data_IF_202101192141
#
_entry.id   IF_202101192141
#
_cell.length_a   1.000
_cell.length_b   1.000
_cell.length_c   1.000
_cell.angle_alpha   90.00
_cell.angle_beta   90.00
_cell.angle_gamma   90.00
#
_symmetry.space_group_name_H-M   'P 1'
#
loop_
_entity.id
_entity.type
_entity.pdbx_description
1 polymer ?
#
# COMPACT_ATOMS: atom_id res chain seq x y z
N UNK A 1 -16.76 55.48 37.80
CA UNK A 1 -17.94 54.46 38.58
C UNK A 1 -18.13 53.13 38.25
N UNK A 2 -16.93 52.41 38.58
CA UNK A 2 -17.07 51.28 39.80
C UNK A 2 -18.32 50.51 39.60
N UNK A 3 -17.82 49.03 39.45
CA UNK A 3 -16.86 48.48 39.90
C UNK A 3 -16.72 46.62 39.44
N UNK A 4 -15.67 46.19 39.21
CA UNK A 4 -14.62 45.52 40.05
C UNK A 4 -15.01 44.71 41.53
N UNK A 5 -15.14 43.41 40.94
CA UNK A 5 -15.07 42.29 42.01
C UNK A 5 -14.45 41.23 41.68
N UNK A 6 -13.08 41.26 42.08
CA UNK A 6 -12.18 40.30 42.42
C UNK A 6 -12.42 39.45 43.59
N UNK A 7 -12.12 38.11 43.25
CA UNK A 7 -11.58 37.16 44.62
C UNK A 7 -10.56 36.33 43.86
N UNK A 8 -9.64 36.15 44.82
CA UNK A 8 -8.32 35.49 44.33
C UNK A 8 -7.95 34.58 45.02
N UNK A 9 -7.05 33.27 44.52
CA UNK A 9 -6.26 32.25 45.09
C UNK A 9 -7.32 31.09 45.34
N UNK A 10 -6.65 30.10 44.80
CA UNK A 10 -5.54 29.55 44.67
C UNK A 10 -4.92 28.26 45.16
N UNK A 11 -3.25 27.68 44.22
CA UNK A 11 -2.97 26.30 44.64
C UNK A 11 -4.10 24.77 43.95
N UNK A 12 -3.19 23.89 43.39
CA UNK A 12 -1.25 23.69 43.02
C UNK A 12 -1.58 22.81 42.11
N UNK A 13 -0.50 22.81 41.49
CA UNK A 13 0.35 21.76 40.55
C UNK A 13 1.35 22.13 40.02
N UNK A 14 2.53 21.83 40.77
CA UNK A 14 3.67 21.50 39.79
C UNK A 14 4.14 20.63 39.01
N UNK A 15 5.47 20.44 38.31
CA UNK A 15 5.45 19.57 37.29
C UNK A 15 5.92 18.41 37.36
N UNK A 16 5.63 17.54 36.03
CA UNK A 16 6.42 15.89 35.71
C UNK A 16 6.08 15.65 34.75
N UNK A 17 6.28 14.90 33.94
CA UNK A 17 7.73 14.82 33.16
C UNK A 17 7.96 14.47 31.41
N UNK A 18 9.27 14.51 31.45
CA UNK A 18 9.41 14.16 29.60
C UNK A 18 8.51 12.80 29.24
N UNK A 19 8.64 12.49 27.96
CA UNK A 19 8.18 11.44 27.10
C UNK A 19 7.43 12.04 25.77
N UNK A 20 8.73 11.47 25.02
CA UNK A 20 9.01 11.70 23.70
C UNK A 20 8.08 12.48 22.45
N UNK A 21 8.43 13.62 22.42
CA UNK A 21 8.22 14.60 21.14
C UNK A 21 9.09 13.67 20.06
N UNK A 22 8.13 12.39 19.56
CA UNK A 22 8.37 11.80 18.07
C UNK A 22 8.24 13.12 17.34
N UNK A 23 9.96 13.76 16.53
CA UNK A 23 9.47 14.93 15.91
C UNK A 23 8.95 14.34 14.28
N UNK A 24 7.52 14.55 14.67
CA UNK A 24 7.11 14.40 13.10
C UNK A 24 7.95 15.08 11.85
N UNK A 25 8.57 14.26 10.94
CA UNK A 25 8.69 14.85 9.63
C UNK A 25 8.11 15.67 8.80
N UNK A 26 8.25 16.78 7.63
CA UNK A 26 7.72 17.51 7.34
C UNK A 26 6.02 17.21 6.46
N UNK A 27 6.51 15.72 6.51
CA UNK A 27 5.30 14.70 5.73
C UNK A 27 4.17 14.94 6.42
N UNK A 28 4.61 14.23 7.93
CA UNK A 28 3.41 14.00 8.84
C UNK A 28 2.93 12.45 9.08
N UNK A 29 3.92 11.98 8.40
CA UNK A 29 3.78 10.33 8.54
C UNK A 29 5.39 9.38 9.07
N UNK A 30 4.88 8.20 9.42
CA UNK A 30 6.09 7.31 10.13
C UNK A 30 7.66 7.20 9.08
N UNK A 31 8.28 6.81 9.90
CA UNK A 31 9.94 7.23 9.13
C UNK A 31 10.39 6.40 8.13
N UNK A 32 9.99 5.07 8.24
CA UNK A 32 10.60 3.97 7.67
C UNK A 32 10.56 3.68 6.49
N UNK A 33 9.64 4.24 5.58
CA UNK A 33 9.68 3.56 4.46
C UNK A 33 9.19 5.22 3.15
N UNK A 34 8.95 6.68 4.03
CA UNK A 34 8.42 7.27 3.05
C UNK A 34 9.68 8.00 2.80
N UNK A 35 10.94 8.12 3.29
CA UNK A 35 11.98 8.65 2.58
C UNK A 35 12.70 8.55 1.09
N UNK A 36 12.21 6.74 0.82
CA UNK A 36 13.27 6.32 -0.41
C UNK A 36 11.91 6.95 -1.62
N UNK A 37 10.84 6.41 -1.17
CA UNK A 37 10.03 6.79 -2.20
C UNK A 37 9.60 8.88 -2.72
N UNK A 38 10.23 9.80 -1.28
CA UNK A 38 10.17 10.63 -1.62
C UNK A 38 11.60 11.57 -2.11
N UNK A 39 13.06 10.58 -2.39
CA UNK A 39 13.70 10.71 -2.64
C UNK A 39 13.66 10.63 -4.06
N UNK A 40 13.16 8.83 -4.46
CA UNK A 40 12.65 8.81 -5.75
C UNK A 40 11.82 10.22 -6.74
N UNK A 41 10.64 10.18 -6.13
CA UNK A 41 10.62 11.12 -6.48
C UNK A 41 10.74 13.03 -7.11
N UNK A 42 11.53 13.35 -6.11
CA UNK A 42 12.23 14.37 -6.56
C UNK A 42 13.52 14.12 -7.11
N UNK A 43 14.38 12.74 -7.30
CA UNK A 43 15.18 12.87 -8.19
C UNK A 43 14.15 12.80 -9.70
N UNK A 44 13.29 12.44 -9.51
CA UNK A 44 12.21 12.54 -11.12
C UNK A 44 11.55 13.77 -11.65
N UNK A 45 11.35 13.81 -11.27
CA UNK A 45 10.23 15.15 -11.05
C UNK A 45 12.24 16.32 -11.48
N UNK A 46 13.13 16.17 -10.73
CA UNK A 46 13.98 16.95 -11.45
C UNK A 46 14.56 16.64 -12.69
N UNK A 47 14.58 15.52 -13.30
CA UNK A 47 14.52 15.36 -14.68
C UNK A 47 13.75 16.13 -15.14
N UNK A 48 12.41 15.86 -14.92
CA UNK A 48 11.60 16.76 -15.65
C UNK A 48 11.62 18.16 -16.22
N UNK A 49 11.84 18.98 -14.63
CA UNK A 49 11.61 20.44 -14.46
C UNK A 49 13.57 21.00 -14.57
N UNK A 50 14.39 19.97 -14.07
CA UNK A 50 15.86 20.67 -13.52
C UNK A 50 15.33 21.61 -12.47
N UNK A 51 14.67 21.24 -11.82
CA UNK A 51 14.34 22.38 -10.21
C UNK A 51 14.33 21.14 -9.14
N UNK A 52 14.99 21.70 -7.90
CA UNK A 52 15.20 21.10 -6.97
C UNK A 52 13.95 21.15 -5.46
N UNK A 53 14.10 20.31 -4.45
CA UNK A 53 12.96 20.56 -4.02
C UNK A 53 13.14 21.82 -3.17
N UNK A 54 12.01 22.79 -3.29
CA UNK A 54 12.38 24.12 -2.41
C UNK A 54 12.49 23.93 -0.90
N UNK A 55 12.54 22.91 -0.50
CA UNK A 55 12.61 22.73 1.33
C UNK A 55 14.12 22.27 1.14
N UNK A 56 14.83 22.03 0.54
CA UNK A 56 16.44 21.10 0.13
C UNK A 56 17.02 22.08 1.21
N UNK A 57 16.96 23.09 0.85
CA UNK A 57 17.62 24.85 1.37
C UNK A 57 17.92 24.98 2.78
N UNK A 58 16.47 24.52 3.15
CA UNK A 58 17.11 24.61 5.09
C UNK A 58 18.13 24.13 5.54
N UNK A 59 18.20 22.46 5.03
CA UNK A 59 18.49 21.24 5.26
C UNK A 59 20.36 21.49 5.03
N UNK A 60 20.84 22.05 4.05
CA UNK A 60 22.21 22.36 3.38
C UNK A 60 22.66 23.17 2.84
N UNK A 61 23.75 23.44 2.73
CA UNK A 61 24.43 24.91 2.79
C UNK A 61 24.43 25.55 1.30
N UNK A 62 24.51 24.43 0.65
CA UNK A 62 25.09 25.11 -0.70
C UNK A 62 23.57 25.83 -1.41
N UNK A 63 23.69 26.43 -2.83
CA UNK A 63 23.33 27.35 -3.47
C UNK A 63 21.83 25.80 -4.43
N UNK A 64 21.38 26.36 -4.81
CA UNK A 64 20.06 25.95 -5.75
C UNK A 64 20.77 24.86 -6.82
N UNK A 65 21.41 26.19 -7.01
CA UNK A 65 22.51 25.93 -8.46
C UNK A 65 23.21 24.49 -8.28
N UNK A 66 23.96 23.92 -7.21
CA UNK A 66 24.64 23.50 -6.39
C UNK A 66 23.99 21.45 -6.03
N UNK A 67 22.72 22.57 -5.59
CA UNK A 67 21.75 21.22 -5.08
C UNK A 67 21.43 20.88 -6.47
N UNK A 68 21.09 21.38 -7.67
CA UNK A 68 21.01 20.97 -9.12
C UNK A 68 21.71 19.84 -9.74
N UNK A 69 23.45 20.34 -9.35
CA UNK A 69 24.21 19.09 -9.73
C UNK A 69 24.03 17.83 -9.01
N UNK A 70 24.08 18.37 -8.01
CA UNK A 70 23.85 16.88 -6.83
C UNK A 70 22.70 15.97 -7.25
N UNK A 71 21.56 16.79 -7.70
CA UNK A 71 20.41 15.80 -8.38
C UNK A 71 20.46 15.35 -9.43
N UNK A 72 21.28 15.88 -10.71
CA UNK A 72 21.83 15.44 -11.63
C UNK A 72 22.98 14.14 -11.61
N UNK A 73 23.77 14.11 -10.62
CA UNK A 73 24.47 13.04 -9.98
C UNK A 73 24.19 11.78 -9.31
N UNK A 74 22.86 12.26 -8.81
CA UNK A 74 21.81 11.34 -7.64
C UNK A 74 20.82 10.75 -8.88
N UNK A 75 20.85 11.22 -9.80
CA UNK A 75 19.51 10.90 -11.13
C UNK A 75 20.46 9.60 -12.04
N UNK A 76 21.86 10.00 -12.03
CA UNK A 76 22.58 8.93 -12.66
C UNK A 76 22.79 7.71 -12.32
N UNK A 77 23.30 7.89 -10.60
CA UNK A 77 23.73 6.65 -9.95
C UNK A 77 22.38 5.68 -9.74
N UNK A 78 21.29 6.55 -9.32
CA UNK A 78 19.93 5.70 -9.22
C UNK A 78 19.82 5.36 -10.65
N UNK A 79 19.70 5.42 -11.80
CA UNK A 79 19.74 4.70 -13.07
C UNK A 79 20.68 3.99 -12.62
N UNK A 80 21.70 3.59 -12.52
CA UNK A 80 22.55 3.18 -13.03
C UNK A 80 22.76 1.36 -11.57
N UNK A 81 22.08 2.22 -10.71
CA UNK A 81 21.40 0.66 -9.61
C UNK A 81 20.93 0.02 -10.02
N UNK A 82 20.73 -1.24 -10.91
CA UNK A 82 19.84 -2.27 -11.18
C UNK A 82 19.98 -3.17 -10.14
N UNK A 83 18.75 -3.49 -9.56
CA UNK A 83 17.46 -2.24 -9.24
C UNK A 83 17.63 -1.25 -8.69
N UNK A 84 17.09 -0.13 -8.29
CA UNK A 84 16.83 0.89 -7.35
C UNK A 84 16.79 0.70 -5.99
N UNK A 85 17.30 1.11 -5.13
CA UNK A 85 17.92 1.00 -3.89
C UNK A 85 15.49 0.88 -3.53
N UNK A 86 15.30 0.04 -2.71
CA UNK A 86 14.44 -0.15 -1.84
C UNK A 86 13.96 0.12 -0.76
N UNK A 87 15.38 0.07 0.27
CA UNK A 87 15.47 0.43 1.89
C UNK A 87 15.95 1.49 1.79
N UNK A 88 15.55 2.03 2.96
CA UNK A 88 16.22 3.28 3.24
C UNK A 88 17.78 2.98 3.86
N UNK A 89 18.11 2.34 3.93
CA UNK A 89 19.83 1.77 4.01
C UNK A 89 20.18 2.05 2.48
N UNK A 90 19.34 1.37 1.22
CA UNK A 90 19.98 1.11 0.64
C UNK A 90 20.21 2.46 0.06
N UNK A 91 19.21 3.23 -0.05
CA UNK A 91 19.33 4.51 -0.46
C UNK A 91 19.94 5.52 -0.06
N UNK A 92 20.21 5.74 1.55
CA UNK A 92 21.22 6.00 2.40
C UNK A 92 22.68 5.69 1.78
N UNK A 93 23.03 4.50 1.31
CA UNK A 93 24.31 4.03 1.07
C UNK A 93 24.50 4.77 -0.51
N UNK A 94 23.26 4.79 -1.57
CA UNK A 94 24.02 5.88 -2.54
C UNK A 94 23.68 6.67 -2.12
N UNK A 95 23.18 7.52 -1.38
CA UNK A 95 23.77 9.06 -1.42
C UNK A 95 24.85 9.16 -0.69
N UNK A 96 24.65 8.34 -0.03
CA UNK A 96 26.45 8.30 0.92
C UNK A 96 27.39 8.17 -0.47
N UNK A 97 27.38 7.25 -1.11
CA UNK A 97 28.77 6.73 -1.66
C UNK A 97 29.07 7.74 -3.19
N UNK A 98 27.61 8.55 -3.70
CA UNK A 98 27.35 9.33 -4.85
C UNK A 98 28.31 10.67 -4.51
N UNK A 99 27.67 11.13 -3.20
CA UNK A 99 28.24 12.42 -2.72
C UNK A 99 29.53 12.96 -1.70
N UNK A 100 30.16 11.31 -1.57
CA UNK A 100 31.19 11.19 -0.92
C UNK A 100 32.73 12.24 -1.07
N UNK A 101 32.30 12.96 -2.02
CA UNK A 101 33.47 13.93 -2.19
C UNK A 101 32.85 15.20 -1.65
N UNK A 102 31.45 15.44 -1.46
CA UNK A 102 30.70 16.66 -0.62
C UNK A 102 31.06 16.48 0.76
N UNK A 103 30.37 18.09 1.29
CA UNK A 103 30.91 18.03 3.03
C UNK A 103 29.83 17.25 3.61
N UNK A 104 30.72 16.85 4.82
CA UNK A 104 29.30 15.82 5.48
C UNK A 104 28.27 15.89 6.21
N UNK A 105 27.96 17.18 6.43
CA UNK A 105 27.47 18.17 7.27
C UNK A 105 26.10 17.93 6.20
N UNK A 106 26.42 18.31 4.50
CA UNK A 106 25.47 18.44 3.58
C UNK A 106 24.84 17.32 3.18
N UNK A 107 25.41 16.10 3.00
CA UNK A 107 24.79 14.66 2.91
C UNK A 107 24.02 14.46 4.08
N UNK A 108 24.29 14.76 5.59
CA UNK A 108 23.74 14.14 6.52
C UNK A 108 22.26 14.82 6.57
N UNK A 109 22.17 16.14 6.20
CA UNK A 109 21.66 17.22 5.97
C UNK A 109 20.59 16.46 4.67
N UNK A 110 21.29 16.33 3.60
CA UNK A 110 20.23 15.63 2.34
C UNK A 110 19.71 14.30 2.89
N UNK A 111 19.78 13.27 3.82
CA UNK A 111 19.62 12.00 4.08
C UNK A 111 18.45 12.43 5.44
N UNK A 112 18.74 13.69 6.27
CA UNK A 112 17.92 14.36 7.00
C UNK A 112 16.28 14.66 6.84
N UNK A 113 16.63 15.60 5.45
CA UNK A 113 15.61 15.94 4.04
C UNK A 113 14.23 14.99 4.37
N UNK A 114 15.15 13.41 3.96
CA UNK A 114 14.38 12.59 3.05
C UNK A 114 14.30 11.44 4.16
N UNK A 115 14.51 11.70 5.55
CA UNK A 115 14.50 10.91 6.61
C UNK A 115 15.04 9.42 6.79
N UNK A 116 16.29 9.76 5.79
CA UNK A 116 16.88 8.38 5.39
C UNK A 116 17.86 7.99 6.96
N UNK A 117 18.50 6.71 7.07
CA UNK A 117 19.41 6.52 8.17
C UNK A 117 20.82 6.90 8.36
N UNK A 118 21.56 8.10 8.76
CA UNK A 118 22.58 8.26 9.10
C UNK A 118 23.88 7.45 9.14
N UNK A 119 24.94 7.84 8.84
CA UNK A 119 25.86 7.00 8.83
C UNK A 119 26.28 6.32 10.01
N UNK A 120 26.41 6.97 11.50
CA UNK A 120 26.36 6.29 12.26
C UNK A 120 25.12 5.02 13.10
N UNK A 121 24.04 5.28 12.24
CA UNK A 121 23.15 4.45 12.79
C UNK A 121 22.77 3.25 11.83
N UNK A 122 23.37 3.49 10.53
CA UNK A 122 23.47 2.25 9.77
C UNK A 122 24.42 0.89 10.46
N UNK A 123 25.59 1.22 11.34
CA UNK A 123 26.01 0.59 12.04
C UNK A 123 25.90 -0.26 13.48
N UNK A 124 24.58 0.37 13.67
CA UNK A 124 23.96 -0.41 15.20
C UNK A 124 22.67 -1.25 14.54
N UNK A 125 22.23 -1.11 13.18
CA UNK A 125 21.00 -1.96 12.80
C UNK A 125 21.56 -3.59 12.21
N UNK A 126 23.19 -3.65 12.52
CA UNK A 126 23.32 -5.06 12.00
C UNK A 126 22.32 -5.88 13.25
N UNK A 127 21.78 -6.10 14.20
CA UNK A 127 21.03 -6.80 15.14
C UNK A 127 19.92 -6.71 16.03
N UNK A 128 19.09 -7.42 14.55
CA UNK A 128 18.04 -8.19 15.19
C UNK A 128 16.66 -7.77 14.97
N UNK A 129 15.92 -8.01 13.69
CA UNK A 129 14.60 -7.94 13.75
C UNK A 129 14.41 -9.89 13.19
N UNK A 130 13.91 -10.45 12.93
CA UNK A 130 13.54 -11.57 11.63
C UNK A 130 12.45 -10.91 10.86
N UNK A 131 12.99 -10.48 9.73
CA UNK A 131 12.69 -10.22 8.31
C UNK A 131 12.46 -10.67 7.14
N UNK A 132 12.06 -12.12 7.33
CA UNK A 132 11.92 -12.60 6.69
C UNK A 132 10.26 -13.03 6.25
N UNK A 133 9.98 -13.14 4.94
CA UNK A 133 8.38 -12.96 4.83
C UNK A 133 8.17 -14.80 4.99
N UNK A 134 6.87 -15.12 5.17
CA UNK A 134 6.65 -16.13 5.20
C UNK A 134 6.96 -17.24 3.85
N UNK A 135 7.21 -18.34 4.30
CA UNK A 135 7.54 -18.88 3.19
C UNK A 135 7.09 -19.07 1.66
N UNK A 136 7.56 -19.07 0.72
CA UNK A 136 6.58 -18.45 -0.78
C UNK A 136 5.88 -17.08 -0.75
N UNK A 137 5.66 -16.47 0.04
CA UNK A 137 4.99 -14.88 0.34
C UNK A 137 6.34 -14.48 -0.85
N UNK A 138 6.23 -13.64 -1.86
CA UNK A 138 7.00 -13.15 -3.01
C UNK A 138 7.02 -11.51 -2.41
N UNK A 139 5.83 -11.23 -2.36
CA UNK A 139 6.28 -9.99 -1.46
C UNK A 139 4.82 -9.69 -0.68
N UNK A 140 4.50 -8.26 -0.38
CA UNK A 140 3.70 -7.54 0.92
C UNK A 140 3.62 -6.18 1.01
N UNK A 141 2.30 -6.03 0.73
CA UNK A 141 2.24 -4.37 0.64
C UNK A 141 0.44 -4.08 1.51
N UNK A 142 0.17 -3.04 1.62
CA UNK A 142 -1.18 -2.65 2.55
C UNK A 142 -2.12 -1.45 1.30
N UNK A 143 -3.18 -1.88 1.51
CA UNK A 143 -4.29 -1.14 0.63
C UNK A 143 -4.67 -0.74 0.79
N UNK A 144 -5.24 0.94 -0.18
CA UNK A 144 -6.62 2.07 0.69
C UNK A 144 -7.32 1.08 0.79
N UNK A 145 -8.40 1.54 1.63
CA UNK A 145 -9.62 1.36 2.07
C UNK A 145 -10.67 0.77 1.09
N UNK A 146 -10.83 -0.45 1.56
CA UNK A 146 -11.65 -1.32 0.19
C UNK A 146 -13.21 -0.62 -0.33
N UNK A 147 -13.71 -0.34 -1.59
CA UNK A 147 -15.14 0.37 -1.94
C UNK A 147 -15.50 -1.46 -1.70
N UNK A 148 -16.70 -1.67 -1.03
CA UNK A 148 -17.98 -2.60 -1.41
C UNK A 148 -17.77 -3.09 -2.24
N UNK A 149 -18.41 -2.47 -3.98
CA UNK A 149 -17.88 -2.81 -4.83
C UNK A 149 -17.29 -3.10 -5.51
N UNK A 150 -15.22 -3.70 -4.91
CA UNK A 150 -14.52 -3.96 -5.42
C UNK A 150 -14.37 -5.44 -5.40
N UNK A 151 -15.61 -5.92 -4.31
CA UNK A 151 -15.66 -7.66 -4.28
C UNK A 151 -16.55 -7.87 -5.22
N UNK A 152 -15.86 -9.17 -5.63
CA UNK A 152 -16.50 -9.86 -7.06
C UNK A 152 -17.53 -10.56 -6.68
N UNK A 153 -16.88 -11.66 -6.01
CA UNK A 153 -17.42 -12.76 -5.32
C UNK A 153 -16.72 -13.02 -3.88
N UNK A 154 -16.93 -13.90 -3.69
CA UNK A 154 -16.78 -14.73 -2.14
C UNK A 154 -15.53 -14.94 -2.11
N UNK A 155 -14.71 -14.77 -2.99
CA UNK A 155 -12.95 -15.00 -2.60
C UNK A 155 -11.76 -14.46 -3.98
N UNK A 156 -13.09 -13.02 -4.25
CA UNK A 156 -11.80 -12.27 -5.27
C UNK A 156 -12.51 -11.09 -5.22
N UNK A 157 -11.57 -9.95 -4.95
CA UNK A 157 -11.28 -8.43 -4.67
C UNK A 157 -10.51 -7.86 -5.48
N UNK A 158 -11.02 -6.34 -5.71
CA UNK A 158 -10.34 -5.45 -6.12
C UNK A 158 -9.38 -4.36 -5.65
N UNK A 159 -8.41 -4.51 -5.40
CA UNK A 159 -7.88 -3.77 -4.58
C UNK A 159 -6.91 -2.45 -5.02
N UNK A 160 -6.68 -1.55 -4.26
CA UNK A 160 -5.81 -0.17 -4.86
C UNK A 160 -4.82 -0.22 -4.13
N UNK A 161 -3.82 -0.05 -4.29
CA UNK A 161 -2.34 0.68 -3.52
C UNK A 161 -1.95 2.03 -3.84
N UNK A 162 -1.75 2.99 -2.96
CA UNK A 162 -1.30 4.29 -3.66
C UNK A 162 0.00 4.06 -3.91
N UNK A 163 -0.03 4.88 -5.57
CA UNK A 163 1.44 5.38 -6.44
C UNK A 163 2.61 5.30 -5.32
N UNK A 164 2.60 6.05 -4.10
CA UNK A 164 3.59 7.01 -3.46
C UNK A 164 3.94 5.58 -2.34
N UNK A 165 3.12 4.61 -2.35
CA UNK A 165 3.71 3.40 -1.42
C UNK A 165 5.33 2.95 -2.12
N UNK A 166 6.60 2.83 -1.33
CA UNK A 166 7.53 2.36 -2.06
C UNK A 166 7.77 1.32 -2.70
N UNK A 167 7.30 0.28 -3.10
CA UNK A 167 7.07 -0.94 -3.76
C UNK A 167 6.59 -0.46 -4.98
N UNK A 168 5.56 0.30 -5.08
CA UNK A 168 4.74 0.87 -6.49
C UNK A 168 5.59 1.88 -6.99
N UNK A 169 6.11 3.38 -6.41
CA UNK A 169 6.67 4.15 -6.27
C UNK A 169 7.63 3.88 -7.77
N UNK A 170 8.78 2.95 -7.66
CA UNK A 170 10.03 2.80 -8.22
C UNK A 170 9.41 2.13 -9.90
N UNK A 171 7.97 1.68 -9.64
CA UNK A 171 7.23 0.46 -11.17
C UNK A 171 6.27 1.37 -12.04
N UNK A 172 5.79 2.28 -11.19
CA UNK A 172 5.31 3.65 -12.22
C UNK A 172 5.56 4.07 -12.97
N UNK A 173 4.69 3.60 -14.38
CA UNK A 173 4.88 3.97 -15.82
C UNK A 173 4.82 5.56 -15.71
N UNK A 174 6.20 6.26 -16.47
CA UNK A 174 6.10 7.44 -16.42
C UNK A 174 5.28 8.38 -17.49
N UNK A 175 4.36 7.43 -18.31
CA UNK A 175 3.50 7.94 -19.25
C UNK A 175 2.05 7.96 -18.52
N UNK A 176 2.19 6.60 -17.63
CA UNK A 176 0.68 6.98 -16.60
C UNK A 176 0.81 8.04 -15.63
N UNK A 177 1.97 8.56 -14.83
CA UNK A 177 2.06 9.77 -14.28
C UNK A 177 2.14 10.38 -14.96
N UNK A 178 2.66 11.14 -15.82
CA UNK A 178 1.95 12.32 -16.52
C UNK A 178 0.43 12.23 -17.49
N UNK A 179 -0.11 11.16 -18.12
CA UNK A 179 -1.39 11.26 -18.07
C UNK A 179 -1.87 11.70 -16.61
N UNK A 180 -1.69 11.15 -15.89
CA UNK A 180 -2.55 11.47 -14.17
C UNK A 180 -2.55 13.18 -13.77
N UNK A 181 -1.21 13.77 -14.33
CA UNK A 181 -1.16 15.13 -14.02
C UNK A 181 -2.12 16.26 -14.83
N UNK A 182 -1.82 15.64 -16.46
CA UNK A 182 -2.35 15.91 -17.88
C UNK A 182 -3.88 15.69 -17.34
N UNK A 183 -4.58 15.21 -16.91
CA UNK A 183 -5.80 14.73 -16.57
C UNK A 183 -6.37 15.63 -15.64
N UNK A 184 -5.91 16.14 -14.76
CA UNK A 184 -6.14 16.73 -13.45
C UNK A 184 -5.90 18.25 -13.89
N UNK A 185 -5.20 18.31 -14.86
CA UNK A 185 -5.12 19.62 -15.47
C UNK A 185 -6.49 20.15 -16.45
N UNK A 186 -6.88 18.83 -17.48
CA UNK A 186 -7.95 19.04 -18.02
C UNK A 186 -9.27 18.85 -17.51
N UNK A 187 -9.45 18.58 -16.00
CA UNK A 187 -10.22 18.77 -15.19
C UNK A 187 -10.59 20.12 -14.70
N UNK A 188 -9.11 20.48 -14.34
CA UNK A 188 -8.78 21.82 -13.48
C UNK A 188 -10.04 23.26 -14.89
N UNK A 189 -9.63 22.83 -16.30
CA UNK A 189 -9.92 23.70 -17.28
C UNK A 189 -11.31 23.16 -18.27
N UNK A 190 -12.26 22.39 -17.15
CA UNK A 190 -13.14 22.03 -17.39
C UNK A 190 -13.51 21.21 -18.61
N UNK A 191 -12.47 20.86 -19.47
CA UNK A 191 -12.17 19.17 -20.01
C UNK A 191 -12.28 18.39 -19.93
N UNK A 192 -13.32 17.75 -19.37
CA UNK A 192 -13.73 16.64 -18.87
C UNK A 192 -13.83 15.42 -20.32
N UNK A 193 -13.73 15.82 -21.52
CA UNK A 193 -13.53 14.92 -22.62
C UNK A 193 -12.33 14.55 -22.71
N UNK A 194 -10.96 15.58 -22.21
CA UNK A 194 -9.70 15.19 -22.11
C UNK A 194 -10.16 14.43 -21.26
N UNK A 195 -10.22 14.58 -19.86
CA UNK A 195 -10.21 14.33 -19.03
C UNK A 195 -10.38 12.83 -18.66
N UNK A 196 -11.75 12.23 -19.54
CA UNK A 196 -11.56 11.39 -19.62
C UNK A 196 -11.21 10.23 -20.24
N UNK A 197 -10.95 10.26 -21.51
CA UNK A 197 -10.02 9.88 -22.07
C UNK A 197 -8.38 9.72 -21.78
N UNK A 198 -7.93 10.26 -20.93
CA UNK A 198 -6.63 9.98 -20.16
C UNK A 198 -6.92 9.14 -18.86
N UNK A 199 -8.31 9.09 -18.05
CA UNK A 199 -8.07 8.53 -17.01
C UNK A 199 -8.78 6.90 -17.88
N UNK A 200 -9.21 6.32 -18.84
CA UNK A 200 -9.07 5.65 -19.21
C UNK A 200 -7.66 5.04 -19.85
N UNK A 201 -7.13 5.66 -20.33
CA UNK A 201 -5.12 5.50 -20.70
C UNK A 201 -4.76 5.02 -19.03
N UNK A 202 -5.01 5.61 -18.07
CA UNK A 202 -4.40 5.20 -16.49
C UNK A 202 -5.39 3.77 -16.63
N UNK A 203 -6.57 3.38 -16.45
CA UNK A 203 -7.25 2.13 -16.31
C UNK A 203 -6.96 1.34 -17.22
N UNK A 204 -6.28 1.72 -18.47
CA UNK A 204 -6.08 0.41 -19.52
C UNK A 204 -4.54 -0.39 -19.24
N UNK A 205 -3.57 0.81 -18.23
CA UNK A 205 -2.50 0.49 -17.80
C UNK A 205 -1.82 -0.06 -16.59
N UNK A 206 -3.85 -0.48 -15.88
CA UNK A 206 -4.03 -0.83 -14.84
C UNK A 206 -3.70 0.04 -13.65
N UNK A 207 -4.03 0.97 -13.75
CA UNK A 207 -4.03 2.22 -12.81
C UNK A 207 -5.35 3.06 -12.60
N UNK A 208 -5.41 3.14 -11.56
CA UNK A 208 -6.60 4.13 -11.52
C UNK A 208 -6.40 5.83 -10.54
N UNK A 209 -6.89 6.91 -10.75
CA UNK A 209 -6.96 8.10 -10.45
C UNK A 209 -8.01 7.96 -9.47
N UNK A 210 -7.83 8.13 -7.89
CA UNK A 210 -9.26 7.92 -6.83
C UNK A 210 -9.60 9.16 -6.18
N UNK A 211 -10.63 9.83 -5.99
CA UNK A 211 -10.80 10.82 -5.03
C UNK A 211 -11.04 10.23 -3.62
N UNK A 212 -10.43 11.37 -2.61
CA UNK A 212 -10.67 10.77 -1.57
C UNK A 212 -11.26 11.95 -0.82
N UNK A 213 -11.59 12.06 0.46
CA UNK A 213 -12.46 12.93 1.20
C UNK A 213 -12.12 14.57 1.13
N UNK A 214 -10.96 14.82 1.12
CA UNK A 214 -10.50 16.16 1.51
C UNK A 214 -10.26 16.58 -0.61
N UNK A 215 -11.04 16.25 -1.94
CA UNK A 215 -10.72 16.26 -2.76
C UNK A 215 -9.26 15.94 -3.43
N UNK A 216 -8.51 15.15 -3.14
CA UNK A 216 -7.53 14.79 -2.83
C UNK A 216 -7.41 13.58 -3.96
N UNK A 217 -6.67 13.89 -5.18
CA UNK A 217 -6.65 12.88 -6.60
C UNK A 217 -5.27 11.58 -5.96
N UNK A 218 -5.82 10.92 -5.82
CA UNK A 218 -4.44 10.05 -5.28
C UNK A 218 -4.36 8.89 -6.65
N UNK A 219 -3.13 8.76 -7.51
CA UNK A 219 -3.13 7.89 -8.60
C UNK A 219 -2.72 6.50 -7.79
N UNK A 220 -3.13 5.10 -8.32
CA UNK A 220 -3.32 4.21 -7.40
C UNK A 220 -3.01 3.09 -8.52
N UNK A 221 -2.32 1.70 -7.95
CA UNK A 221 -2.02 0.78 -8.97
C UNK A 221 -3.16 0.04 -8.31
N UNK A 222 -3.71 -0.85 -9.18
CA UNK A 222 -4.83 -1.78 -9.29
C UNK A 222 -4.29 -3.53 -9.12
N UNK A 223 -5.06 -3.80 -8.61
CA UNK A 223 -4.43 -5.18 -7.97
C UNK A 223 -6.05 -5.93 -7.98
N UNK A 224 -5.77 -7.11 -8.53
CA UNK A 224 -7.46 -7.82 -8.86
C UNK A 224 -6.89 -9.42 -7.70
N UNK A 225 -7.40 -9.56 -6.80
CA UNK A 225 -6.91 -10.46 -6.02
C UNK A 225 -7.35 -11.39 -5.39
N UNK A 226 -7.31 -12.93 -5.78
CA UNK A 226 -7.78 -14.28 -5.39
C UNK A 226 -6.99 -14.89 -3.92
N UNK A 227 -8.03 -14.80 -3.10
CA UNK A 227 -7.67 -15.37 -1.69
C UNK A 227 -7.13 -16.85 -1.71
N UNK A 228 -5.80 -16.83 -1.51
CA UNK A 228 -5.01 -17.99 -1.57
C UNK A 228 -6.26 -18.98 -0.69
N UNK A 229 -6.56 -20.76 -1.63
CA UNK A 229 -6.33 -21.92 -0.68
C UNK A 229 -8.35 -21.91 -0.23
N UNK A 230 -8.78 -20.87 -0.57
CA UNK A 230 -10.30 -21.07 -0.30
C UNK A 230 -11.07 -20.63 -1.99
N UNK A 231 -12.32 -21.68 -2.04
CA UNK A 231 -12.94 -21.46 -2.99
C UNK A 231 -14.78 -21.23 -2.48
N UNK A 232 -15.08 -19.93 -2.99
CA UNK A 232 -16.76 -19.61 -2.66
C UNK A 232 -17.15 -19.84 -3.93
N UNK A 233 -18.82 -20.05 -3.14
CA UNK A 233 -19.60 -20.33 -4.35
C UNK A 233 -19.82 -18.73 -5.23
N UNK A 234 -19.97 -18.78 -6.58
CA UNK A 234 -20.21 -18.26 -7.43
C UNK A 234 -21.59 -17.36 -7.12
N UNK A 235 -21.36 -16.54 -7.36
CA UNK A 235 -22.54 -15.47 -7.50
C UNK A 235 -24.02 -16.38 -8.07
N UNK A 236 -24.02 -16.95 -9.34
CA UNK A 236 -25.27 -17.88 -9.78
C UNK A 236 -25.24 -18.97 -9.26
N UNK A 237 -24.30 -19.37 -8.48
CA UNK A 237 -24.93 -20.59 -7.30
C UNK A 237 -25.58 -20.09 -6.25
N UNK A 238 -26.20 -21.07 -5.42
CA UNK A 238 -26.78 -21.57 -3.76
C UNK A 238 -25.46 -20.57 -2.72
N UNK A 239 -26.18 -19.91 -2.14
CA UNK A 239 -25.34 -19.07 -1.18
C UNK A 239 -23.93 -18.40 -1.90
N UNK A 240 -23.72 -17.85 -3.08
CA UNK A 240 -22.72 -17.18 -3.78
C UNK A 240 -23.27 -16.14 -3.42
N UNK A 241 -23.81 -15.00 -3.33
CA UNK A 241 -24.62 -13.49 -2.88
C UNK A 241 -24.14 -13.53 -1.58
N UNK A 242 -24.63 -14.22 -0.35
CA UNK A 242 -24.34 -14.33 0.81
C UNK A 242 -22.80 -15.17 1.25
N UNK A 243 -22.02 -15.68 0.25
CA UNK A 243 -20.64 -15.58 0.32
C UNK A 243 -19.96 -14.16 0.35
N UNK A 244 -20.49 -13.90 -0.90
CA UNK A 244 -20.01 -12.12 -1.64
C UNK A 244 -20.09 -11.30 -0.38
N UNK A 245 -20.99 -11.03 0.28
CA UNK A 245 -21.48 -10.24 1.39
C UNK A 245 -20.96 -10.56 2.64
N UNK A 246 -20.81 -11.60 2.76
CA UNK A 246 -19.45 -11.85 4.14
C UNK A 246 -18.48 -11.68 3.86
N UNK A 247 -17.26 -11.69 2.75
CA UNK A 247 -16.57 -10.78 2.20
C UNK A 247 -16.43 -9.49 2.15
N UNK A 248 -17.47 -8.92 1.99
CA UNK A 248 -17.77 -7.66 1.93
C UNK A 248 -17.76 -6.66 3.23
N UNK A 249 -18.61 -7.59 4.28
CA UNK A 249 -19.16 -7.06 5.57
C UNK A 249 -17.46 -6.96 6.49
N UNK A 250 -16.31 -8.40 6.29
CA UNK A 250 -14.88 -8.15 6.62
C UNK A 250 -13.73 -7.19 6.23
N UNK A 251 -14.38 -6.80 4.62
CA UNK A 251 -13.02 -5.94 4.45
C UNK A 251 -13.54 -4.77 3.73
N UNK A 252 -14.66 -4.32 3.79
CA UNK A 252 -15.56 -2.75 3.28
C UNK A 252 -14.89 -1.78 4.62
N UNK A 253 -14.37 -0.92 3.66
CA UNK A 253 -13.73 0.20 4.15
C UNK A 253 -12.43 0.38 5.14
N UNK A 254 -12.32 -0.88 5.35
CA UNK A 254 -10.93 -1.44 5.81
C UNK A 254 -9.70 -1.52 4.81
N UNK A 255 -8.61 -1.25 5.34
CA UNK A 255 -7.18 -1.02 4.67
C UNK A 255 -6.52 -3.00 5.03
N UNK A 256 -6.00 -3.49 4.34
CA UNK A 256 -5.75 -4.60 3.99
C UNK A 256 -4.50 -4.99 4.34
N UNK A 257 -3.59 -6.08 4.55
CA UNK A 257 -2.11 -6.27 4.56
C UNK A 257 -2.81 -7.54 3.36
N UNK A 258 -1.92 -7.73 2.42
CA UNK A 258 -1.67 -8.52 1.28
C UNK A 258 -0.38 -9.35 1.64
N UNK A 259 0.05 -10.50 1.90
CA UNK A 259 0.75 -11.38 1.64
C UNK A 259 0.52 -12.28 0.52
N UNK A 260 1.76 -11.44 -1.26
CA UNK A 260 1.24 -12.24 -2.32
C UNK A 260 2.22 -13.51 -2.27
N UNK A 261 1.69 -14.33 -3.46
CA UNK A 261 2.36 -15.62 -3.59
C UNK A 261 2.75 -15.98 -4.84
N UNK A 262 1.92 -15.09 -6.08
CA UNK A 262 2.21 -14.82 -7.74
C UNK A 262 0.70 -14.54 -8.52
N UNK A 263 0.93 -14.62 -9.56
CA UNK A 263 -0.30 -14.64 -10.22
C UNK A 263 -0.85 -15.77 -10.78
N UNK A 264 -1.87 -15.83 -11.40
CA UNK A 264 -2.69 -16.82 -11.50
C UNK A 264 -3.16 -16.87 -13.09
N UNK A 265 -3.50 -17.84 -13.65
CA UNK A 265 -3.31 -17.45 -15.30
C UNK A 265 -3.94 -16.59 -15.79
N UNK A 266 -4.80 -16.08 -14.87
CA UNK A 266 -5.82 -15.08 -15.29
C UNK A 266 -5.44 -14.05 -14.94
N UNK A 267 -4.33 -13.40 -14.64
CA UNK A 267 -3.85 -12.54 -14.06
C UNK A 267 -3.98 -12.05 -12.63
N UNK A 268 -4.60 -12.34 -11.79
CA UNK A 268 -4.83 -12.45 -10.36
C UNK A 268 -3.71 -12.74 -9.26
N UNK A 269 -3.74 -11.95 -8.63
CA UNK A 269 -2.78 -11.60 -7.54
C UNK A 269 -3.37 -12.98 -6.52
N UNK A 270 -2.69 -14.27 -6.27
CA UNK A 270 -2.86 -15.16 -5.21
C UNK A 270 -2.18 -15.03 -4.19
N UNK A 271 -3.33 -14.20 -2.92
CA UNK A 271 -2.34 -13.92 -2.08
C UNK A 271 -3.24 -14.40 -0.58
N UNK A 272 -2.94 -14.21 0.53
CA UNK A 272 -3.47 -14.53 1.49
C UNK A 272 -3.96 -13.12 2.38
N UNK A 273 -4.98 -12.78 3.04
CA UNK A 273 -5.74 -11.57 3.41
C UNK A 273 -5.71 -11.59 4.99
N UNK A 274 -5.01 -9.78 5.69
CA UNK A 274 -5.18 -9.56 6.55
C UNK A 274 -6.06 -8.36 6.83
N UNK A 275 -7.29 -8.21 7.65
CA UNK A 275 -7.46 -7.29 8.12
C UNK A 275 -7.80 -7.34 9.69
N UNK A 276 -7.25 -5.92 9.66
CA UNK A 276 -6.75 -5.54 11.61
C UNK A 276 -6.44 -6.75 11.49
N UNK A 277 -5.13 -7.21 11.82
CA UNK A 277 -4.55 -8.21 11.96
C UNK A 277 -5.11 -9.59 12.01
N UNK A 278 -6.37 -9.52 11.65
CA UNK A 278 -7.45 -11.09 11.27
C UNK A 278 -7.20 -11.78 10.45
N UNK A 279 -6.86 -13.11 9.91
CA UNK A 279 -6.84 -13.86 8.61
C UNK A 279 -8.55 -13.57 7.84
N UNK A 280 -8.45 -13.28 7.17
CA UNK A 280 -9.82 -13.16 6.05
C UNK A 280 -10.21 -14.39 5.69
N UNK A 281 -9.51 -15.51 5.26
CA UNK A 281 -9.53 -16.82 5.04
C UNK A 281 -10.26 -17.70 5.85
N UNK A 282 -9.89 -17.18 6.90
CA UNK A 282 -10.35 -17.85 8.41
C UNK A 282 -11.40 -17.90 8.61
N UNK A 283 -11.86 -16.77 8.66
CA UNK A 283 -13.16 -15.95 8.98
C UNK A 283 -14.55 -16.08 7.82
N UNK A 284 -13.86 -16.37 6.36
CA UNK A 284 -14.69 -17.12 5.47
C UNK A 284 -15.26 -18.42 5.56
N UNK A 285 -14.18 -19.27 6.15
CA UNK A 285 -14.08 -20.73 6.40
C UNK A 285 -14.98 -21.23 7.35
N UNK A 286 -14.86 -20.39 8.53
CA UNK A 286 -15.51 -20.60 9.75
C UNK A 286 -16.87 -20.06 9.86
N UNK A 287 -16.93 -19.02 9.31
CA UNK A 287 -18.41 -18.59 8.32
C UNK A 287 -19.37 -19.34 7.33
N UNK A 288 -18.74 -20.77 6.87
CA UNK A 288 -19.12 -21.48 5.71
C UNK A 288 -19.60 -20.48 4.57
N UNK A 289 -18.45 -19.49 4.24
CA UNK A 289 -18.96 -18.78 3.66
C UNK A 289 -17.77 -19.50 2.03
N UNK A 290 -17.12 -20.12 2.84
CA UNK A 290 -16.28 -20.75 1.12
C UNK A 290 -15.49 -22.23 1.64
N UNK A 291 -15.20 -23.33 0.53
CA UNK A 291 -14.64 -24.31 0.87
C UNK A 291 -13.26 -24.16 0.45
N UNK A 292 -12.61 -24.78 1.12
CA UNK A 292 -11.24 -25.31 0.80
C UNK A 292 -10.62 -26.10 0.03
N UNK A 293 -9.50 -25.44 -0.79
CA UNK A 293 -9.57 -25.51 -2.24
C UNK A 293 -8.03 -26.58 -2.12
N UNK A 294 -8.66 -27.75 -1.71
CA UNK A 294 -7.66 -28.52 -1.42
C UNK A 294 -6.80 -29.20 -2.88
N UNK A 295 -7.33 -28.85 -3.52
CA UNK A 295 -6.49 -28.74 -5.20
C UNK A 295 -4.89 -28.13 -5.08
N UNK A 296 -5.37 -26.71 -4.91
CA UNK A 296 -3.76 -25.93 -5.01
C UNK A 296 -3.16 -25.60 -3.26
N UNK A 297 -3.98 -26.10 -2.33
CA UNK A 297 -3.64 -25.54 -0.65
C UNK A 297 -3.64 -26.58 -0.06
N UNK A 298 -2.97 -26.91 0.64
CA UNK A 298 -2.85 -28.50 1.91
C UNK A 298 -2.46 -28.26 3.33
N UNK A 299 -2.84 -26.70 3.91
CA UNK A 299 -3.25 -26.27 5.33
C UNK A 299 -4.06 -27.00 5.70
N UNK A 300 -3.93 -27.96 7.15
CA UNK A 300 -4.45 -28.43 8.08
C UNK A 300 -5.21 -27.63 8.48
N UNK A 301 -5.30 -26.41 9.00
CA UNK A 301 -5.96 -25.57 9.22
C UNK A 301 -6.96 -24.84 8.69
N UNK A 302 -7.07 -24.97 7.47
CA UNK A 302 -8.04 -24.64 6.49
C UNK A 302 -9.35 -25.68 6.07
N UNK A 303 -8.74 -26.65 6.48
CA UNK A 303 -9.13 -27.92 6.57
C UNK A 303 -10.17 -28.16 7.69
N UNK A 304 -9.82 -27.96 8.57
CA UNK A 304 -10.19 -27.85 10.42
C UNK A 304 -11.20 -26.86 10.29
N UNK A 305 -11.36 -25.51 9.90
CA UNK A 305 -12.02 -24.52 10.00
C UNK A 305 -13.35 -25.28 8.92
N UNK A 306 -13.03 -25.57 7.77
CA UNK A 306 -13.79 -25.36 7.03
C UNK A 306 -15.02 -27.07 7.86
N UNK A 307 -14.14 -28.15 8.81
CA UNK A 307 -14.77 -29.34 9.18
C UNK A 307 -15.68 -28.85 10.48
N UNK A 308 -15.28 -27.54 11.25
CA UNK A 308 -15.97 -27.43 12.40
C UNK A 308 -17.07 -26.42 11.69
N UNK A 309 -16.77 -25.97 10.23
CA UNK A 309 -18.26 -25.19 9.97
C UNK A 309 -19.37 -26.37 9.36
N UNK A 310 -18.67 -26.90 8.81
CA UNK A 310 -20.14 -28.37 8.60
C UNK A 310 -20.30 -29.02 9.70
N UNK A 311 -19.56 -29.17 10.57
CA UNK A 311 -20.38 -30.01 11.64
C UNK A 311 -21.29 -28.88 12.43
N UNK A 312 -21.15 -27.76 12.44
CA UNK A 312 -22.28 -26.86 12.93
C UNK A 312 -22.91 -26.77 12.07
N UNK A 313 -23.07 -26.89 10.28
CA UNK A 313 -24.07 -26.21 9.21
C UNK A 313 -24.29 -24.59 9.84
N UNK A 314 -23.27 -24.37 9.28
CA UNK A 314 -23.10 -22.44 9.40
C UNK A 314 -23.57 -22.86 7.89
N UNK A 315 -23.57 -21.37 7.92
CA UNK A 315 -23.36 -20.80 5.96
C UNK A 315 -24.09 -22.01 4.67
N UNK A 316 -23.24 -22.28 4.44
CA UNK A 316 -23.57 -22.95 2.98
C UNK A 316 -23.81 -24.57 3.44
N UNK A 317 -23.07 -24.99 4.44
CA UNK A 317 -22.84 -26.29 4.86
C UNK A 317 -24.91 -26.42 5.99
N UNK A 318 -25.58 -25.58 6.09
CA UNK A 318 -27.10 -25.41 6.26
C UNK A 318 -27.74 -26.33 5.10
N UNK A 319 -27.28 -26.56 4.13
CA UNK A 319 -27.80 -26.95 2.86
C UNK A 319 -27.48 -29.32 3.06
N UNK A 320 -28.10 -29.28 3.15
CA UNK A 320 -27.85 -31.08 3.20
C UNK A 320 -26.86 -31.17 1.79
N UNK A 321 -26.81 -31.00 0.71
CA UNK A 321 -25.52 -31.13 -0.16
C UNK A 321 -25.28 -30.09 -0.95
N UNK A 322 -24.74 -28.62 -0.67
CA UNK A 322 -23.81 -27.65 -0.69
C UNK A 322 -22.94 -28.43 -2.27
N UNK A 323 -23.05 -27.53 -3.19
CA UNK A 323 -22.32 -28.33 -4.33
C UNK A 323 -20.71 -26.92 -4.53
N UNK A 324 -19.68 -27.91 -5.24
CA UNK A 324 -18.72 -27.38 -5.00
C UNK A 324 -18.81 -26.56 -6.01
N UNK A 325 -18.20 -24.89 -6.06
CA UNK A 325 -17.77 -24.27 -6.89
C UNK A 325 -16.90 -24.95 -8.36
N UNK A 326 -15.74 -25.08 -8.00
CA UNK A 326 -15.14 -26.11 -9.20
C UNK A 326 -15.80 -26.65 -9.69
N UNK A 327 -16.63 -27.46 -9.16
CA UNK A 327 -18.02 -28.72 -9.77
C UNK A 327 -18.55 -28.06 -10.80
N UNK A 328 -19.69 -26.84 -9.95
CA UNK A 328 -20.56 -26.59 -10.71
C UNK A 328 -20.03 -25.61 -12.32
N UNK A 329 -18.37 -25.26 -11.80
CA UNK A 329 -18.40 -24.79 -13.31
C UNK A 329 -17.71 -25.52 -14.07
N UNK A 330 -17.07 -26.87 -13.84
CA UNK A 330 -17.17 -27.43 -14.49
C UNK A 330 -18.24 -28.30 -15.58
N UNK A 331 -19.38 -28.56 -14.92
CA UNK A 331 -20.80 -28.95 -15.02
C UNK A 331 -21.31 -28.06 -16.27
N UNK A 332 -21.11 -26.55 -15.77
CA UNK A 332 -21.50 -25.45 -17.01
C UNK A 332 -21.19 -25.87 -18.42
N UNK A 333 -19.60 -25.82 -18.18
CA UNK A 333 -18.27 -26.14 -19.43
C UNK A 333 -18.89 -27.23 -19.93
N UNK A 334 -19.06 -28.16 -18.96
CA UNK A 334 -19.98 -29.67 -20.31
C UNK A 334 -21.21 -29.58 -20.38
N UNK A 335 -21.83 -28.65 -20.39
CA UNK A 335 -22.83 -28.80 -20.75
C UNK A 335 -23.99 -29.52 -19.94
N UNK A 336 -23.55 -29.58 -18.58
CA UNK A 336 -24.46 -30.93 -17.66
C UNK A 336 -25.36 -30.03 -16.98
#
# INVERSE_FOLDING_TARGET
>A
MGNALRFLCGQCCKPTAAGDSESLGHHGVSAATVGVSALAHDIFNFEITSQVPEGLSKHVVPSKKAQANWYRTLLEAWRESKPPPKTPEEAARLIIETLKRHQKADVEGLLFFYGLPLPSTLVELTAGAPTSLPEGVQYEFETLPVDAKAVADGDTVTVYVNTTDPRESSCVLGDVQLAAVQRSQARAQKNYAKADALHKKIIDSGYRVLNFQNNEEILCRRYRIRLRGIDAPEGGMPYGEEAKEELTKIIQGKRLRVLAYGNDRYDRCVADLYCNGKFVQEIMLKKGAAWHYTAYDKRSELATWEKQARAKRVGLWASPNPEKPWDWRKNRREGR
#
